data_IF_128463489455
#
_entry.id   IF_128463489455
#
_cell.length_a   1.000
_cell.length_b   1.000
_cell.length_c   1.000
_cell.angle_alpha   90.00
_cell.angle_beta   90.00
_cell.angle_gamma   90.00
#
_symmetry.space_group_name_H-M   'P 1'
#
loop_
_entity.id
_entity.type
_entity.pdbx_description
1 polymer ?
#
# COMPACT_ATOMS: atom_id res chain seq x y z
N UNK A 1 27.56 -9.32 -4.39
CA UNK A 1 25.98 -10.35 -3.60
C UNK A 1 25.36 -9.25 -2.77
N UNK A 2 23.85 -9.07 -3.28
CA UNK A 2 22.85 -9.03 -2.89
C UNK A 2 22.77 -8.88 -1.03
N UNK A 3 23.62 -8.54 -0.27
CA UNK A 3 23.22 -8.71 1.29
C UNK A 3 21.68 -8.67 1.70
N UNK A 4 21.09 -9.61 1.92
CA UNK A 4 19.46 -9.64 2.16
C UNK A 4 20.19 -9.12 3.80
N UNK A 5 19.70 -8.04 4.79
CA UNK A 5 19.54 -7.88 5.62
C UNK A 5 18.26 -7.89 6.28
N UNK A 6 17.65 -8.94 6.64
CA UNK A 6 16.27 -9.58 7.55
C UNK A 6 16.64 -8.96 8.52
N UNK A 7 15.41 -7.86 9.20
CA UNK A 7 15.38 -7.04 10.28
C UNK A 7 14.29 -8.29 10.79
N UNK A 8 14.62 -8.90 11.47
CA UNK A 8 13.04 -9.40 12.43
C UNK A 8 12.34 -8.58 13.30
N UNK A 9 11.06 -8.33 12.72
CA UNK A 9 10.43 -7.46 13.13
C UNK A 9 9.53 -8.17 14.33
N UNK A 10 10.62 -8.35 14.85
CA UNK A 10 9.72 -8.88 16.98
C UNK A 10 8.80 -8.07 17.38
N UNK A 11 7.44 -8.66 16.24
CA UNK A 11 6.35 -8.24 16.95
C UNK A 11 5.55 -8.73 18.26
N UNK A 12 5.67 -9.23 19.51
CA UNK A 12 5.35 -9.86 20.62
C UNK A 12 4.11 -9.95 20.48
N UNK A 13 4.33 -11.80 20.07
CA UNK A 13 3.10 -12.95 20.02
C UNK A 13 2.26 -12.66 19.78
N UNK A 14 1.55 -11.83 19.02
CA UNK A 14 0.64 -11.55 18.32
C UNK A 14 0.47 -11.77 16.33
N UNK A 15 0.22 -12.22 15.71
CA UNK A 15 -0.26 -12.74 14.69
C UNK A 15 -1.04 -12.32 14.56
N UNK A 16 -1.82 -11.50 14.85
CA UNK A 16 -3.26 -10.85 14.26
C UNK A 16 -2.80 -10.63 12.82
N UNK A 17 -3.70 -11.76 12.10
CA UNK A 17 -4.01 -11.77 10.69
C UNK A 17 -5.39 -10.71 11.19
N UNK A 18 -4.95 -9.34 11.24
CA UNK A 18 -6.10 -8.78 11.45
C UNK A 18 -6.83 -9.08 9.97
N UNK A 19 -8.20 -9.60 9.98
CA UNK A 19 -9.08 -9.18 8.79
C UNK A 19 -9.19 -8.05 8.40
N UNK A 20 -8.64 -7.12 7.86
CA UNK A 20 -9.29 -6.16 7.61
C UNK A 20 -10.50 -5.64 6.79
N UNK A 21 -11.49 -5.68 7.44
CA UNK A 21 -12.82 -5.14 6.66
C UNK A 21 -12.60 -4.46 5.64
N UNK A 22 -13.25 -3.97 3.99
CA UNK A 22 -13.16 -3.54 3.48
C UNK A 22 -13.86 -2.39 3.33
N UNK A 23 -14.69 -2.50 4.75
CA UNK A 23 -15.65 -1.80 5.44
C UNK A 23 -15.03 -0.57 6.57
N UNK A 24 -13.51 -1.30 7.08
CA UNK A 24 -12.96 -0.35 8.29
C UNK A 24 -12.14 0.92 7.70
N UNK A 25 -12.71 1.77 8.53
CA UNK A 25 -12.12 3.24 7.92
C UNK A 25 -10.76 3.78 9.05
N UNK A 26 -9.89 3.62 8.26
CA UNK A 26 -8.42 4.21 9.56
C UNK A 26 -8.00 5.39 9.12
N UNK A 27 -7.37 6.14 10.09
CA UNK A 27 -7.38 7.50 10.75
C UNK A 27 -5.56 6.85 10.53
N UNK A 28 -4.64 8.33 10.25
CA UNK A 28 -3.60 8.12 9.81
C UNK A 28 -2.34 7.46 10.28
N UNK A 29 -2.82 7.34 11.96
CA UNK A 29 -1.89 7.02 12.83
C UNK A 29 -2.34 5.57 13.11
N UNK A 30 -3.58 4.98 13.19
CA UNK A 30 -3.99 3.82 12.86
C UNK A 30 -3.26 2.88 11.52
N UNK A 31 -3.23 3.48 10.64
CA UNK A 31 -3.34 2.93 8.83
C UNK A 31 -1.59 2.79 8.95
N UNK A 32 -1.08 3.99 9.43
CA UNK A 32 0.83 3.80 9.97
C UNK A 32 0.81 2.47 10.75
N UNK A 33 0.32 2.09 11.34
CA UNK A 33 0.21 0.95 12.39
C UNK A 33 -0.02 -0.29 11.56
N UNK A 34 -1.39 -0.43 10.88
CA UNK A 34 -1.66 -1.45 10.30
C UNK A 34 -0.31 -1.74 8.79
N UNK A 35 -0.01 -0.51 7.63
CA UNK A 35 0.50 -1.02 6.92
C UNK A 35 2.11 -1.09 7.37
N UNK A 36 2.66 -1.13 8.44
CA UNK A 36 3.83 -1.09 9.20
C UNK A 36 4.82 -0.16 8.75
N UNK A 37 4.19 0.88 8.51
CA UNK A 37 5.60 2.53 7.90
C UNK A 37 5.00 3.53 8.71
N UNK A 38 5.80 4.42 8.67
CA UNK A 38 5.67 5.71 9.43
C UNK A 38 4.27 6.54 8.70
N UNK A 39 3.84 7.69 9.57
CA UNK A 39 3.13 8.63 8.94
C UNK A 39 3.20 9.35 8.12
N UNK A 40 4.65 9.69 8.15
CA UNK A 40 5.91 10.81 6.81
C UNK A 40 5.81 10.25 6.06
N UNK A 41 5.82 8.50 5.81
CA UNK A 41 6.21 8.21 4.19
C UNK A 41 5.01 7.62 3.63
N UNK A 42 3.44 7.57 4.54
CA UNK A 42 1.96 7.70 4.29
C UNK A 42 2.00 9.00 3.66
N UNK A 43 2.04 10.37 4.13
CA UNK A 43 1.69 11.29 3.93
C UNK A 43 2.58 11.58 2.00
N UNK A 44 3.78 11.03 1.86
CA UNK A 44 4.48 11.06 0.92
C UNK A 44 4.07 10.16 -0.06
N UNK A 45 3.00 8.91 -0.10
CA UNK A 45 2.00 7.58 -0.71
C UNK A 45 1.13 9.43 -1.33
N UNK A 46 0.55 9.73 -0.64
CA UNK A 46 -0.46 11.06 -0.80
C UNK A 46 -0.29 12.12 -2.00
N UNK A 47 0.66 12.25 -1.39
CA UNK A 47 2.04 13.56 -2.43
C UNK A 47 1.98 12.65 -3.62
N UNK A 48 2.52 11.99 -3.59
CA UNK A 48 2.52 11.31 -5.13
C UNK A 48 1.51 10.28 -5.85
N UNK A 49 0.35 10.80 -5.46
CA UNK A 49 -0.73 10.04 -5.93
C UNK A 49 -1.09 8.58 -5.62
N UNK A 50 -0.44 7.83 -4.90
CA UNK A 50 -0.09 6.64 -4.89
C UNK A 50 -1.23 6.48 -3.61
N UNK A 51 -1.86 6.88 -2.62
CA UNK A 51 -3.20 6.88 -2.15
C UNK A 51 -4.00 8.24 -2.25
N UNK A 52 -5.12 8.03 -2.62
CA UNK A 52 -6.02 9.30 -2.89
C UNK A 52 -6.94 9.44 -1.40
N UNK A 53 -7.39 11.10 -0.77
CA UNK A 53 -7.61 11.12 0.20
C UNK A 53 -8.46 12.36 -0.08
N UNK A 54 -9.20 12.50 0.52
CA UNK A 54 -9.71 14.16 0.28
C UNK A 54 -10.15 15.10 2.29
N UNK A 55 -10.07 16.01 1.75
CA UNK A 55 -9.69 16.77 2.88
C UNK A 55 -8.73 17.48 3.79
N UNK A 56 -8.55 17.61 4.82
CA UNK A 56 -7.53 18.26 5.29
C UNK A 56 -6.83 16.88 5.95
N UNK A 57 -5.25 17.01 6.30
CA UNK A 57 -4.51 15.43 6.41
C UNK A 57 -5.19 15.34 8.00
N UNK A 58 -5.79 15.89 8.83
CA UNK A 58 -6.79 15.61 10.29
C UNK A 58 -8.11 15.20 9.91
N UNK A 59 -8.37 14.91 8.57
CA UNK A 59 -9.60 14.14 8.08
C UNK A 59 -9.39 13.39 7.00
N UNK A 60 -7.78 12.84 6.84
CA UNK A 60 -7.89 11.60 5.78
C UNK A 60 -8.20 10.56 6.50
N UNK A 61 -9.09 9.55 5.87
CA UNK A 61 -9.20 8.49 6.04
C UNK A 61 -9.09 7.40 5.27
N UNK A 62 -8.82 6.38 5.39
CA UNK A 62 -8.07 5.39 4.48
C UNK A 62 -9.01 4.25 4.98
N UNK A 63 -9.28 3.05 3.80
CA UNK A 63 -9.54 1.86 3.95
C UNK A 63 -9.00 0.96 3.80
N UNK A 64 -9.12 -0.54 4.22
CA UNK A 64 -8.48 -1.86 3.74
C UNK A 64 -7.86 -1.82 2.28
N UNK A 65 -8.28 -1.48 1.57
CA UNK A 65 -7.88 -1.23 0.10
C UNK A 65 -6.12 -0.47 0.40
N UNK A 66 -6.58 0.53 0.68
CA UNK A 66 -5.55 1.12 1.05
C UNK A 66 -4.28 1.18 1.77
N UNK A 67 -4.64 0.33 2.76
CA UNK A 67 -3.68 -0.36 3.39
C UNK A 67 -2.61 -1.63 2.61
N UNK A 68 -3.75 -2.68 1.53
CA UNK A 68 -3.00 -3.11 0.71
C UNK A 68 -2.04 -2.60 -0.09
N UNK A 69 -2.52 -1.76 -1.04
CA UNK A 69 -1.72 -0.69 -1.68
C UNK A 69 -0.43 0.02 -1.43
N UNK A 70 -0.49 0.39 -0.16
CA UNK A 70 0.87 0.68 0.64
C UNK A 70 1.88 -0.26 1.00
N UNK A 71 1.18 -1.50 1.14
CA UNK A 71 2.55 -2.51 1.18
C UNK A 71 2.91 -2.72 -0.32
N UNK A 72 1.81 -3.04 -1.21
CA UNK A 72 2.03 -2.91 -2.27
C UNK A 72 3.63 -2.06 -2.60
N UNK A 73 3.37 -0.80 -2.59
CA UNK A 73 3.94 0.65 -2.93
C UNK A 73 5.38 0.26 -2.42
N UNK A 74 5.65 -0.03 -0.86
CA UNK A 74 6.68 -0.20 0.00
C UNK A 74 7.26 -1.45 -0.44
N UNK A 75 7.11 -2.30 -0.83
CA UNK A 75 7.62 -3.70 -1.66
C UNK A 75 8.15 -3.44 -2.65
N UNK A 76 7.18 -2.54 -3.82
CA UNK A 76 8.22 -1.98 -5.54
C UNK A 76 9.04 -1.29 -5.23
N UNK A 77 8.75 0.31 -3.99
CA UNK A 77 10.46 1.00 -3.67
C UNK A 77 11.62 0.06 -3.02
N UNK A 78 11.15 -1.11 -2.11
CA UNK A 78 12.14 -1.50 -1.66
C UNK A 78 12.79 -2.90 -2.15
N UNK A 79 12.20 -3.67 -3.35
CA UNK A 79 12.35 -4.18 -4.08
C UNK A 79 13.36 -4.05 -5.43
N UNK A 80 13.22 -3.07 -6.15
CA UNK A 80 13.60 -2.58 -7.27
C UNK A 80 14.55 -0.75 -7.11
N UNK A 81 14.56 -0.66 -5.44
CA UNK A 81 15.25 0.82 -5.31
C UNK A 81 14.74 1.88 -5.63
N UNK A 82 13.20 2.13 -5.75
CA UNK A 82 12.67 3.42 -6.70
C UNK A 82 12.22 4.37 -6.11
N UNK A 83 12.26 5.30 -6.90
CA UNK A 83 11.54 6.55 -6.64
C UNK A 83 9.93 6.65 -6.24
N UNK A 84 9.18 7.20 -5.40
CA UNK A 84 8.04 6.70 -5.14
C UNK A 84 7.06 7.66 -6.46
N UNK A 85 7.78 8.47 -7.49
CA UNK A 85 7.41 8.45 -8.80
C UNK A 85 7.30 7.35 -9.50
N UNK A 86 8.64 6.44 -9.81
CA UNK A 86 8.47 5.25 -10.54
C UNK A 86 7.20 4.45 -9.70
N UNK A 87 7.22 4.48 -8.73
CA UNK A 87 6.29 3.74 -7.71
C UNK A 87 4.81 3.38 -8.56
N UNK A 88 4.14 4.56 -8.67
CA UNK A 88 3.38 5.21 -8.73
C UNK A 88 3.10 4.75 -9.75
N UNK A 89 4.05 5.23 -11.21
CA UNK A 89 3.74 4.08 -12.36
C UNK A 89 3.62 2.95 -12.54
N UNK A 90 4.56 2.73 -11.61
CA UNK A 90 4.41 1.14 -11.72
C UNK A 90 3.35 0.29 -11.03
N UNK A 91 2.66 0.80 -10.06
CA UNK A 91 1.20 0.51 -9.38
C UNK A 91 0.16 1.01 -10.60
N UNK A 92 -0.01 1.89 -11.32
CA UNK A 92 -0.98 2.16 -12.36
C UNK A 92 -0.91 1.21 -13.45
N UNK A 93 0.48 0.55 -14.04
CA UNK A 93 0.71 -0.14 -14.76
C UNK A 93 0.15 -1.74 -14.57
N UNK A 94 0.74 -2.09 -13.75
CA UNK A 94 -0.15 -3.05 -12.85
C UNK A 94 -1.28 -3.20 -12.69
N UNK A 95 -2.16 -2.15 -12.05
CA UNK A 95 -3.73 -2.08 -12.34
C UNK A 95 -4.15 -1.94 -13.52
N UNK A 96 -3.65 -1.78 -14.37
CA UNK A 96 -3.82 -1.99 -15.68
C UNK A 96 -3.76 -2.83 -16.35
N UNK A 97 -3.12 -3.63 -16.48
CA UNK A 97 -2.30 -5.22 -16.50
C UNK A 97 -3.53 -5.72 -15.87
N UNK A 98 -3.94 -5.87 -14.84
CA UNK A 98 -4.74 -6.84 -14.23
C UNK A 98 -6.56 -6.40 -14.50
N UNK A 99 -6.83 -5.22 -15.22
CA UNK A 99 -7.91 -4.69 -15.73
C UNK A 99 -7.76 -5.35 -16.72
N UNK A 100 -6.77 -4.92 -17.70
CA UNK A 100 -6.79 -5.45 -19.30
C UNK A 100 -7.31 -7.17 -19.06
N UNK A 101 -6.36 -8.39 -18.44
CA UNK A 101 -6.78 -9.65 -18.06
C UNK A 101 -7.64 -10.05 -17.69
N UNK A 102 -8.94 -9.31 -16.91
CA UNK A 102 -10.10 -9.75 -16.15
C UNK A 102 -10.93 -9.42 -17.65
N UNK A 103 -10.68 -8.12 -18.65
CA UNK A 103 -11.77 -8.29 -19.80
C UNK A 103 -11.55 -9.31 -21.01
N UNK A 104 -10.19 -9.84 -20.96
CA UNK A 104 -10.12 -11.23 -21.84
C UNK A 104 -11.09 -11.99 -21.23
N UNK A 105 -10.52 -12.53 -19.97
CA UNK A 105 -11.41 -13.78 -19.32
C UNK A 105 -12.71 -13.42 -19.58
N UNK A 106 -13.34 -12.42 -19.15
CA UNK A 106 -14.49 -12.39 -19.37
C UNK A 106 -15.38 -12.35 -20.37
N UNK A 107 -14.30 -11.76 -21.74
CA UNK A 107 -14.77 -11.98 -23.19
C UNK A 107 -14.59 -13.23 -23.99
N UNK A 108 -13.97 -14.34 -22.73
CA UNK A 108 -13.76 -15.82 -23.61
C UNK A 108 -14.83 -16.76 -22.24
N UNK A 109 -15.49 -15.82 -21.92
CA UNK A 109 -16.86 -16.80 -21.20
C UNK A 109 -18.01 -16.73 -22.02
#
# INVERSE_FOLDING_TARGET
MPTIHYREITYSGLNEAEVIDEQCTFDLTHFAQVSGQSPEWILQLIEYDILSTSGQPQQYRFSGTDVIRARRAYRLQRDFDASLSAVSVMLDLIDEVHQLRRQIRSNQA
#
